data_IF_756228653904
#
_entry.id   IF_756228653904
#
_cell.length_a   1.000
_cell.length_b   1.000
_cell.length_c   1.000
_cell.angle_alpha   90.00
_cell.angle_beta   90.00
_cell.angle_gamma   90.00
#
_symmetry.space_group_name_H-M   'P 1'
#
loop_
_entity.id
_entity.type
_entity.pdbx_description
1 polymer ?
#
# COMPACT_ATOMS: atom_id res chain seq x y z
N UNK A 1 -4.55 -34.34 -5.70
CA UNK A 1 -5.08 -32.94 -6.29
C UNK A 1 -4.83 -33.07 -8.13
N UNK A 2 -6.02 -32.32 -8.67
CA UNK A 2 -5.72 -32.75 -10.28
C UNK A 2 -5.33 -31.85 -10.02
N UNK A 3 -3.79 -31.38 -11.08
CA UNK A 3 -3.33 -30.44 -11.22
C UNK A 3 -4.12 -29.09 -12.17
N UNK A 4 -4.71 -28.41 -11.60
CA UNK A 4 -5.59 -27.57 -11.91
C UNK A 4 -4.92 -26.73 -13.43
N UNK A 5 -5.78 -26.56 -14.60
CA UNK A 5 -5.15 -25.93 -15.46
C UNK A 5 -5.02 -24.51 -15.31
N UNK A 6 -3.64 -24.10 -14.95
CA UNK A 6 -3.05 -22.65 -14.65
C UNK A 6 -3.56 -21.40 -15.87
N UNK A 7 -3.41 -21.94 -16.68
CA UNK A 7 -3.51 -21.25 -18.34
C UNK A 7 -5.25 -20.70 -18.41
N UNK A 8 -6.20 -21.64 -17.91
CA UNK A 8 -7.24 -21.42 -18.27
C UNK A 8 -8.00 -20.19 -17.13
N UNK A 9 -8.96 -18.73 -17.67
CA UNK A 9 -9.24 -18.63 -16.89
C UNK A 9 -10.01 -19.45 -15.43
N UNK A 10 -10.59 -20.08 -15.45
CA UNK A 10 -11.48 -20.57 -14.66
C UNK A 10 -10.45 -21.52 -13.54
N UNK A 11 -9.47 -22.21 -14.04
CA UNK A 11 -8.10 -22.94 -12.97
C UNK A 11 -7.15 -21.80 -12.78
N UNK A 12 -7.38 -20.55 -13.03
CA UNK A 12 -6.60 -19.34 -12.24
C UNK A 12 -7.55 -18.67 -11.20
N UNK A 13 -9.10 -18.48 -11.54
CA UNK A 13 -10.02 -18.44 -10.21
C UNK A 13 -9.83 -19.36 -9.39
N UNK A 14 -10.02 -20.63 -9.84
CA UNK A 14 -9.64 -21.30 -8.51
C UNK A 14 -8.71 -21.41 -7.51
N UNK A 15 -7.73 -21.47 -8.45
CA UNK A 15 -6.27 -21.69 -7.40
C UNK A 15 -6.28 -20.20 -7.16
N UNK A 16 -6.77 -19.00 -7.35
CA UNK A 16 -7.24 -17.88 -6.09
C UNK A 16 -7.75 -18.08 -5.04
N UNK A 17 -8.99 -18.99 -5.34
CA UNK A 17 -9.55 -19.47 -4.27
C UNK A 17 -8.74 -19.96 -3.64
N UNK A 18 -8.45 -21.29 -3.88
CA UNK A 18 -7.48 -22.53 -3.07
C UNK A 18 -6.47 -21.53 -1.74
N UNK A 19 -5.54 -20.25 -2.36
CA UNK A 19 -5.31 -19.57 -2.02
C UNK A 19 -5.76 -18.91 -0.80
N UNK A 20 -6.80 -17.94 -1.04
CA UNK A 20 -7.36 -17.66 -0.27
C UNK A 20 -8.28 -18.30 1.00
N UNK A 21 -9.08 -19.74 0.55
CA UNK A 21 -9.15 -19.88 1.59
C UNK A 21 -8.13 -21.16 2.46
N UNK A 22 -6.96 -21.31 2.03
CA UNK A 22 -5.75 -21.72 2.70
C UNK A 22 -5.40 -20.03 4.13
N UNK A 23 -5.77 -19.25 3.24
CA UNK A 23 -5.27 -18.04 4.53
C UNK A 23 -6.48 -17.82 5.23
N UNK A 24 -7.83 -18.23 5.26
CA UNK A 24 -8.68 -17.90 6.00
C UNK A 24 -8.80 -19.06 7.22
N UNK A 25 -8.68 -20.27 6.61
CA UNK A 25 -8.20 -21.14 7.99
C UNK A 25 -6.53 -21.07 8.51
N UNK A 26 -6.11 -20.79 7.53
CA UNK A 26 -4.58 -20.25 9.13
C UNK A 26 -5.06 -19.09 10.11
N UNK A 27 -5.87 -17.91 9.22
CA UNK A 27 -5.79 -17.02 10.05
C UNK A 27 -7.07 -17.14 11.13
N UNK A 28 -8.22 -17.79 10.93
CA UNK A 28 -9.20 -18.64 12.00
C UNK A 28 -8.17 -18.84 13.04
N UNK A 29 -7.27 -20.39 12.72
CA UNK A 29 -6.44 -20.83 13.99
C UNK A 29 -5.69 -19.59 14.71
N UNK A 30 -4.94 -18.79 13.93
CA UNK A 30 -4.51 -17.29 14.65
C UNK A 30 -5.53 -16.53 15.55
N UNK A 31 -6.69 -15.88 14.95
CA UNK A 31 -7.51 -15.25 15.90
C UNK A 31 -8.27 -15.71 16.80
N UNK A 32 -9.04 -17.28 17.02
CA UNK A 32 -9.70 -18.38 17.39
C UNK A 32 -11.19 -17.08 16.90
N UNK A 33 -11.60 -16.79 16.18
CA UNK A 33 -12.59 -16.03 16.24
C UNK A 33 -13.97 -17.11 15.35
N UNK A 34 -14.82 -17.50 16.07
CA UNK A 34 -15.94 -18.50 15.61
C UNK A 34 -16.20 -18.39 14.02
N UNK A 35 -16.36 -16.97 14.14
CA UNK A 35 -16.96 -16.81 12.23
C UNK A 35 -15.83 -17.14 11.15
N UNK A 36 -14.50 -17.52 11.73
CA UNK A 36 -13.16 -18.16 11.18
C UNK A 36 -12.71 -19.29 11.30
N UNK A 37 -13.62 -20.10 11.77
CA UNK A 37 -13.14 -21.15 12.36
C UNK A 37 -13.48 -22.78 11.21
N UNK A 38 -12.42 -22.07 10.53
CA UNK A 38 -12.68 -23.37 9.22
C UNK A 38 -11.79 -24.36 9.36
N UNK A 39 -12.31 -25.96 9.15
CA UNK A 39 -10.91 -26.63 9.40
C UNK A 39 -10.18 -27.17 8.54
N UNK A 40 -11.10 -27.11 7.12
CA UNK A 40 -10.63 -27.32 5.59
C UNK A 40 -10.54 -26.23 4.88
N UNK A 41 -10.00 -25.89 3.55
CA UNK A 41 -10.17 -24.99 2.67
C UNK A 41 -11.15 -24.99 1.78
N UNK A 42 -11.52 -26.37 2.14
CA UNK A 42 -13.01 -26.56 0.86
C UNK A 42 -14.35 -26.17 1.61
N UNK A 43 -14.35 -26.25 2.68
CA UNK A 43 -15.39 -25.89 3.33
C UNK A 43 -15.48 -24.10 3.70
N UNK A 44 -14.26 -23.28 3.12
CA UNK A 44 -14.39 -21.78 3.47
C UNK A 44 -15.45 -21.24 1.75
N UNK A 45 -16.35 -20.80 2.06
CA UNK A 45 -17.20 -19.84 1.04
C UNK A 45 -16.11 -19.10 -0.23
N UNK A 46 -16.49 -19.34 -1.03
CA UNK A 46 -15.79 -18.93 -2.61
C UNK A 46 -15.27 -17.42 -2.44
N UNK A 47 -16.49 -16.57 -2.42
CA UNK A 47 -16.38 -15.27 -1.96
C UNK A 47 -15.57 -14.74 -0.41
N UNK A 48 -15.23 -15.57 0.27
CA UNK A 48 -14.73 -14.98 1.60
C UNK A 48 -13.45 -15.46 1.12
N UNK A 49 -13.21 -16.69 0.69
CA UNK A 49 -11.57 -16.95 0.30
C UNK A 49 -11.33 -15.81 -0.61
N UNK A 50 -11.61 -15.15 -1.70
CA UNK A 50 -11.43 -14.75 -2.64
C UNK A 50 -11.39 -13.15 -1.99
N UNK A 51 -11.89 -12.73 -1.44
CA UNK A 51 -11.87 -11.27 -0.85
C UNK A 51 -10.73 -11.56 0.64
N UNK A 52 -10.56 -12.44 1.09
CA UNK A 52 -9.68 -12.63 1.91
C UNK A 52 -7.95 -12.99 1.20
N UNK A 53 -8.26 -13.08 -0.15
CA UNK A 53 -6.81 -13.04 -0.50
C UNK A 53 -6.88 -11.84 -1.07
N UNK A 54 -7.38 -10.89 -1.26
CA UNK A 54 -6.95 -9.48 -2.09
C UNK A 54 -7.16 -8.30 -0.07
N UNK A 55 -7.77 -8.90 0.30
CA UNK A 55 -7.22 -7.90 1.76
C UNK A 55 -6.73 -8.33 2.68
N UNK A 56 -5.05 -8.54 2.27
CA UNK A 56 -4.37 -8.69 2.93
C UNK A 56 -2.87 -7.75 3.54
N UNK A 57 -2.50 -7.63 4.92
CA UNK A 57 -1.68 -6.67 5.50
C UNK A 57 -0.52 -6.27 5.43
N UNK A 58 -0.07 -6.62 3.70
CA UNK A 58 1.34 -6.58 2.89
C UNK A 58 1.60 -5.26 3.18
N UNK A 59 2.92 -4.89 3.89
CA UNK A 59 3.51 -3.29 3.72
C UNK A 59 4.24 -3.62 2.23
N UNK A 60 4.39 -2.65 1.33
CA UNK A 60 5.05 -2.37 0.57
C UNK A 60 6.43 -1.71 0.87
N UNK A 61 6.32 -1.19 1.82
CA UNK A 61 7.54 -0.44 2.39
C UNK A 61 8.48 -1.55 3.46
N UNK A 62 8.02 -2.37 4.09
CA UNK A 62 8.63 -3.21 4.95
C UNK A 62 9.05 -4.35 4.20
N UNK A 63 10.61 -3.92 3.84
CA UNK A 63 11.58 -4.76 3.63
C UNK A 63 11.91 -6.05 4.29
N UNK A 64 10.99 -6.72 4.71
CA UNK A 64 11.18 -7.84 4.99
C UNK A 64 12.35 -9.30 4.48
N UNK A 65 13.28 -9.32 5.07
CA UNK A 65 14.07 -10.80 4.54
C UNK A 65 13.26 -11.63 4.04
N UNK A 66 12.67 -12.65 2.86
CA UNK A 66 11.74 -13.48 2.55
C UNK A 66 10.43 -13.27 2.78
N UNK A 67 9.85 -11.61 2.72
CA UNK A 67 8.26 -11.52 1.80
C UNK A 67 8.45 -11.79 1.03
N UNK A 68 7.56 -12.30 0.50
CA UNK A 68 7.31 -12.61 -0.73
C UNK A 68 6.94 -11.02 -1.40
N UNK A 69 7.54 -10.96 -2.30
CA UNK A 69 7.27 -9.25 -2.78
C UNK A 69 5.98 -9.25 -3.17
N UNK A 70 5.44 -7.79 -2.14
CA UNK A 70 3.85 -7.63 -2.43
C UNK A 70 3.27 -7.56 -3.69
N UNK A 71 4.31 -7.19 -4.92
CA UNK A 71 4.12 -6.77 -6.49
C UNK A 71 3.63 -7.93 -6.49
N UNK A 72 4.67 -9.24 -6.35
CA UNK A 72 4.13 -10.54 -7.01
C UNK A 72 2.63 -10.95 -6.40
N UNK A 73 2.17 -10.84 -5.51
CA UNK A 73 0.83 -10.97 -4.54
C UNK A 73 0.26 -10.32 -5.62
N UNK A 74 0.57 -8.86 -5.82
CA UNK A 74 -0.70 -7.87 -6.65
C UNK A 74 -0.69 -8.18 -7.62
N UNK A 75 -0.02 -8.56 -8.69
CA UNK A 75 -0.08 -9.58 -9.99
C UNK A 75 -0.89 -10.55 -10.20
N UNK A 76 -0.19 -11.35 -9.24
CA UNK A 76 -1.07 -12.65 -9.39
C UNK A 76 -2.83 -12.77 -8.73
N UNK A 77 -3.35 -11.40 -7.87
CA UNK A 77 -4.26 -11.23 -7.88
C UNK A 77 -5.11 -10.23 -8.90
N UNK A 78 -4.49 -10.01 -9.87
CA UNK A 78 -5.20 -8.51 -10.62
C UNK A 78 -5.92 -9.27 -11.82
N UNK A 79 -5.62 -10.88 -12.29
CA UNK A 79 -6.80 -11.23 -13.11
C UNK A 79 -8.09 -11.16 -12.88
N UNK A 80 -8.64 -11.69 -11.33
CA UNK A 80 -9.44 -11.55 -10.82
C UNK A 80 -10.10 -9.97 -10.21
N UNK A 81 -9.52 -9.45 -9.51
CA UNK A 81 -9.62 -8.14 -9.36
C UNK A 81 -10.63 -7.39 -10.21
N UNK A 82 -9.49 -7.15 -11.28
CA UNK A 82 -10.25 -6.29 -12.55
C UNK A 82 -11.40 -6.81 -13.16
N UNK A 83 -12.00 -8.22 -12.14
CA UNK A 83 -13.83 -8.46 -12.94
C UNK A 83 -14.37 -8.96 -11.64
N UNK A 84 -13.94 -8.72 -10.62
CA UNK A 84 -14.43 -8.57 -9.40
C UNK A 84 -15.77 -7.10 -8.95
N UNK A 85 -16.97 -7.58 -8.76
CA UNK A 85 -17.81 -6.06 -8.37
C UNK A 85 -17.14 -5.64 -7.39
N UNK A 86 -17.34 -4.02 -7.01
CA UNK A 86 -16.87 -3.57 -5.71
C UNK A 86 -17.43 -4.20 -4.74
N UNK A 87 -18.39 -5.16 -4.56
CA UNK A 87 -18.77 -5.18 -3.23
C UNK A 87 -17.87 -6.68 -2.67
N UNK A 88 -17.21 -7.44 -3.70
CA UNK A 88 -16.51 -8.57 -3.86
C UNK A 88 -15.03 -8.17 -2.95
N UNK A 89 -14.53 -7.25 -2.83
CA UNK A 89 -13.44 -6.46 -2.74
C UNK A 89 -13.84 -6.00 -0.92
N UNK A 90 -14.59 -5.75 -0.58
CA UNK A 90 -15.34 -6.22 1.08
C UNK A 90 -14.99 -6.93 1.87
N UNK A 91 -14.35 -7.26 3.31
CA UNK A 91 -14.83 -8.52 3.94
C UNK A 91 -15.90 -8.28 4.14
N UNK A 92 -16.74 -9.56 5.06
CA UNK A 92 -17.87 -9.78 5.86
C UNK A 92 -17.75 -8.71 6.87
N UNK A 93 -19.00 -8.05 7.41
CA UNK A 93 -18.89 -7.30 8.09
C UNK A 93 -18.31 -7.78 9.61
N UNK A 94 -18.52 -8.90 10.53
CA UNK A 94 -18.64 -9.84 11.04
C UNK A 94 -17.33 -10.53 11.04
N UNK A 95 -16.67 -10.63 9.82
CA UNK A 95 -15.33 -11.44 9.44
C UNK A 95 -14.13 -9.76 9.70
N UNK A 96 -14.97 -8.54 9.47
CA UNK A 96 -13.78 -7.30 9.48
C UNK A 96 -13.96 -7.11 10.90
N UNK A 97 -14.90 -7.21 11.88
CA UNK A 97 -14.80 -7.00 13.18
C UNK A 97 -14.20 -8.19 14.12
N UNK A 98 -14.12 -9.14 13.51
CA UNK A 98 -12.94 -10.47 13.93
C UNK A 98 -11.73 -9.85 14.19
N UNK A 99 -11.23 -9.68 12.80
CA UNK A 99 -9.83 -9.20 12.10
C UNK A 99 -9.61 -7.59 12.60
N UNK A 100 -10.41 -6.93 13.34
CA UNK A 100 -9.98 -5.49 13.41
C UNK A 100 -8.69 -5.16 14.35
N UNK A 101 -7.88 -4.58 14.12
CA UNK A 101 -6.58 -4.68 14.97
C UNK A 101 -6.95 -2.93 15.14
N UNK A 102 -7.45 -2.58 16.43
CA UNK A 102 -7.33 -0.84 16.37
C UNK A 102 -6.05 -0.09 16.45
N UNK A 103 -6.17 1.14 15.80
CA UNK A 103 -4.71 1.76 15.28
C UNK A 103 -4.62 2.64 16.55
N UNK A 104 -3.26 2.42 16.21
CA UNK A 104 -2.45 3.24 17.44
C UNK A 104 -1.09 4.13 16.50
N UNK A 105 -0.57 4.87 17.69
CA UNK A 105 0.31 5.98 16.83
C UNK A 105 1.17 5.32 16.29
N UNK A 106 1.83 4.46 16.87
CA UNK A 106 2.47 3.69 16.74
C UNK A 106 2.94 2.62 15.47
N UNK A 107 1.56 2.53 14.73
CA UNK A 107 1.71 2.21 13.42
C UNK A 107 2.09 3.06 12.39
N UNK A 108 1.67 4.07 12.91
CA UNK A 108 2.22 5.54 12.00
C UNK A 108 3.42 5.76 11.60
N UNK A 109 3.95 5.29 13.18
CA UNK A 109 5.49 5.96 13.01
C UNK A 109 6.41 4.82 12.62
N UNK A 110 5.58 3.30 12.14
CA UNK A 110 6.22 2.10 11.83
C UNK A 110 6.30 2.95 10.49
N UNK A 111 5.20 3.20 9.57
CA UNK A 111 4.87 3.20 8.06
C UNK A 111 5.87 4.24 8.20
N UNK A 112 5.81 5.36 8.27
CA UNK A 112 6.37 6.83 8.45
C UNK A 112 8.16 6.49 8.48
N UNK A 113 8.55 5.85 9.51
CA UNK A 113 10.01 5.19 9.38
C UNK A 113 10.50 4.53 8.20
N UNK A 114 9.39 3.83 7.98
CA UNK A 114 9.52 2.66 6.48
C UNK A 114 9.83 3.40 5.40
N UNK A 115 9.00 4.27 4.95
CA UNK A 115 8.72 5.11 4.03
C UNK A 115 10.23 5.97 3.59
N UNK A 116 10.40 6.79 4.85
CA UNK A 116 12.05 7.67 5.41
C UNK A 116 13.08 6.77 4.63
N UNK A 117 12.81 5.21 4.52
CA UNK A 117 14.23 4.34 4.84
C UNK A 117 14.39 4.04 3.35
N UNK A 118 12.97 3.71 2.88
CA UNK A 118 12.50 3.90 1.60
C UNK A 118 13.20 4.85 0.61
N UNK A 119 13.16 5.89 0.70
CA UNK A 119 12.27 7.30 -0.03
C UNK A 119 14.56 7.65 0.02
N UNK A 120 15.30 7.16 1.40
CA UNK A 120 16.77 7.31 1.79
C UNK A 120 16.71 8.75 1.99
N UNK A 121 17.41 9.53 2.30
CA UNK A 121 18.10 10.53 2.91
C UNK A 121 17.58 11.96 1.65
N UNK A 122 16.62 12.72 1.56
CA UNK A 122 16.12 13.54 0.56
C UNK A 122 17.72 14.71 0.44
N UNK A 123 18.12 14.76 -0.29
CA UNK A 123 19.03 16.22 -0.56
C UNK A 123 17.75 16.91 -0.63
N UNK A 124 17.44 17.72 -0.11
CA UNK A 124 16.92 19.35 -0.09
C UNK A 124 18.06 19.86 -0.52
N UNK A 125 17.86 20.37 -1.56
CA UNK A 125 18.90 21.45 -2.24
C UNK A 125 18.96 22.73 -1.17
N UNK A 126 20.86 23.04 -0.96
CA UNK A 126 21.26 24.03 -0.31
C UNK A 126 19.97 25.04 -0.35
N UNK A 127 19.69 25.64 1.10
CA UNK A 127 19.00 26.82 1.08
C UNK A 127 19.52 27.62 0.77
N UNK A 128 19.41 28.58 -0.61
CA UNK A 128 20.16 29.71 -1.06
C UNK A 128 20.25 30.69 -0.27
N UNK A 129 21.29 31.30 -0.18
CA UNK A 129 21.61 32.35 0.83
C UNK A 129 21.11 33.71 0.11
N UNK A 130 20.31 34.03 0.83
CA UNK A 130 19.36 35.38 0.45
C UNK A 130 18.01 35.49 0.63
N UNK A 131 17.41 36.62 0.20
CA UNK A 131 15.67 36.95 0.33
C UNK A 131 15.02 35.84 -0.61
N UNK A 132 14.47 34.82 0.12
CA UNK A 132 13.56 34.13 -0.68
C UNK A 132 12.72 34.18 -1.80
N UNK A 133 12.69 34.16 -3.24
CA UNK A 133 12.34 34.63 -4.38
C UNK A 133 10.71 34.77 -4.25
N UNK A 134 9.90 34.23 -3.57
CA UNK A 134 9.00 34.49 -2.96
C UNK A 134 8.34 35.25 -2.05
N UNK A 135 9.41 35.70 -0.88
CA UNK A 135 9.41 36.25 0.34
C UNK A 135 9.02 37.65 0.35
N UNK A 136 8.72 38.13 1.38
CA UNK A 136 8.82 39.88 1.61
C UNK A 136 10.41 40.70 1.09
N UNK A 137 10.53 41.29 0.20
CA UNK A 137 11.72 42.06 -0.27
C UNK A 137 12.05 42.83 0.78
N UNK A 138 13.77 42.36 0.96
CA UNK A 138 14.33 43.27 2.09
C UNK A 138 14.52 44.67 1.90
N UNK A 139 14.29 45.37 0.96
CA UNK A 139 14.15 46.70 0.70
C UNK A 139 13.09 47.58 1.39
N UNK A 140 12.40 46.86 2.27
CA UNK A 140 11.32 47.03 2.82
C UNK A 140 9.70 47.52 2.34
N UNK A 141 9.44 47.21 0.61
CA UNK A 141 8.37 47.65 0.12
C UNK A 141 7.39 46.94 -0.25
N UNK A 142 7.09 45.70 0.73
CA UNK A 142 6.11 44.74 1.02
C UNK A 142 6.12 44.30 -0.03
N UNK A 143 6.48 44.37 -1.34
CA UNK A 143 6.13 43.42 -2.53
C UNK A 143 7.66 41.82 -2.28
N UNK A 144 7.20 40.57 -3.25
CA UNK A 144 7.66 39.63 -3.39
C UNK A 144 8.79 39.80 -4.02
N UNK A 145 10.14 39.48 -3.41
CA UNK A 145 11.49 39.66 -3.78
C UNK A 145 11.56 39.64 -5.62
N UNK A 146 11.24 38.40 -6.10
CA UNK A 146 11.39 38.35 -7.28
C UNK A 146 10.47 39.55 -8.18
N UNK A 147 9.92 40.21 -7.59
CA UNK A 147 9.07 41.89 -8.28
C UNK A 147 9.52 42.90 -7.66
N UNK A 148 10.58 43.28 -7.27
CA UNK A 148 10.98 44.16 -6.44
C UNK A 148 12.53 43.80 -6.96
N UNK A 149 13.68 43.90 -5.87
CA UNK A 149 14.92 43.88 -6.08
C UNK A 149 15.68 42.73 -6.48
N UNK A 150 14.30 41.69 -6.93
CA UNK A 150 14.94 40.23 -7.65
C UNK A 150 14.79 40.41 -9.20
N UNK A 151 14.22 41.62 -9.77
CA UNK A 151 13.87 41.97 -11.11
C UNK A 151 15.35 42.17 -11.53
N UNK A 152 15.38 41.32 -12.72
CA UNK A 152 16.99 41.66 -13.24
C UNK A 152 18.06 40.83 -13.06
N UNK A 153 18.22 39.58 -11.66
CA UNK A 153 19.09 38.90 -11.21
C UNK A 153 18.91 37.70 -11.60
N UNK A 154 17.98 37.00 -12.62
CA UNK A 154 17.67 35.93 -13.21
C UNK A 154 18.09 35.59 -14.52
N UNK A 155 19.16 35.76 -14.79
CA UNK A 155 19.45 35.58 -16.28
C UNK A 155 20.92 35.34 -16.47
N UNK A 156 21.93 35.41 -15.07
CA UNK A 156 23.38 34.88 -15.32
C UNK A 156 23.10 34.29 -14.17
N UNK A 157 23.75 32.56 -14.19
CA UNK A 157 24.22 31.46 -13.75
C UNK A 157 23.45 29.67 -13.95
N UNK A 158 23.43 29.96 -15.46
CA UNK A 158 22.89 28.28 -15.87
C UNK A 158 24.16 28.06 -16.95
N UNK A 159 24.99 28.36 -16.72
CA UNK A 159 26.39 28.09 -17.66
C UNK A 159 27.68 27.33 -17.02
N UNK A 160 27.72 26.00 -16.54
CA UNK A 160 28.54 24.95 -16.50
C UNK A 160 28.16 23.82 -15.99
#
# INVERSE_FOLDING_TARGET
MAALDRETPEGRLAAHRDLGARIVVAMGKRIGAPILRYEKPEDVPAGLALTMAVNQDFCYLERAPNNANVIIWLFTMIPWIARAAPEDLYLPRDVLRAMHVPWRPDHTLTILRAMRDHEGPRNSAPVREGPARKGPCPCGSGKEYKRCCGQGKGAEGDED
#
